data_IF_398614119942
#
_entry.id   IF_398614119942
#
_cell.length_a   1.000
_cell.length_b   1.000
_cell.length_c   1.000
_cell.angle_alpha   90.00
_cell.angle_beta   90.00
_cell.angle_gamma   90.00
#
_symmetry.space_group_name_H-M   'P 1'
#
loop_
_entity.id
_entity.type
_entity.pdbx_description
1 polymer ?
#
# COMPACT_ATOMS: atom_id res chain seq x y z
N UNK A 1 -12.40 0.22 -6.49
CA UNK A 1 -11.07 0.19 -6.88
C UNK A 1 -10.58 -0.88 -7.59
N UNK A 2 -9.93 -0.84 -8.65
CA UNK A 2 -8.85 -1.74 -9.45
C UNK A 2 -7.78 -1.94 -8.62
N UNK A 3 -7.47 -3.61 -8.51
CA UNK A 3 -6.15 -3.99 -8.77
C UNK A 3 -4.81 -3.40 -9.23
N UNK A 4 -3.63 -3.26 -8.17
CA UNK A 4 -2.32 -2.58 -9.09
C UNK A 4 -1.66 -3.85 -9.22
N UNK A 5 -0.90 -3.77 -10.38
CA UNK A 5 -0.31 -4.62 -10.99
C UNK A 5 1.39 -4.15 -11.32
N UNK A 6 2.19 -4.86 -11.50
CA UNK A 6 3.99 -4.88 -11.80
C UNK A 6 4.07 -5.69 -12.15
N UNK A 7 5.18 -5.64 -12.97
CA UNK A 7 6.19 -6.46 -13.58
C UNK A 7 7.35 -5.16 -13.21
N UNK A 8 8.10 -5.24 -11.40
CA UNK A 8 9.17 -4.23 -10.93
C UNK A 8 10.53 -4.89 -11.62
N UNK A 9 11.22 -3.71 -11.44
CA UNK A 9 12.68 -4.21 -11.89
C UNK A 9 13.36 -3.20 -11.13
N UNK A 10 14.23 -2.91 -11.13
CA UNK A 10 15.61 -1.57 -11.07
C UNK A 10 15.08 -0.84 -11.59
N UNK A 11 14.88 -0.39 -12.67
CA UNK A 11 14.69 0.66 -13.50
C UNK A 11 13.60 1.59 -13.51
N UNK A 12 12.58 0.84 -12.84
CA UNK A 12 11.22 1.50 -12.53
C UNK A 12 11.47 2.25 -11.38
N UNK A 13 12.35 1.82 -10.28
CA UNK A 13 12.81 2.36 -9.02
C UNK A 13 13.22 4.02 -9.41
N UNK A 14 12.84 5.00 -8.59
CA UNK A 14 13.05 6.89 -8.79
C UNK A 14 14.49 6.98 -8.56
N UNK A 15 14.68 7.73 -9.20
CA UNK A 15 15.85 8.85 -8.51
C UNK A 15 15.23 9.86 -7.91
N UNK A 16 14.23 10.66 -8.53
CA UNK A 16 13.53 11.81 -7.63
C UNK A 16 13.43 11.70 -6.37
N UNK A 17 14.04 12.70 -5.65
CA UNK A 17 12.84 12.62 -4.38
C UNK A 17 11.32 12.74 -4.46
N UNK A 18 10.80 12.31 -3.92
CA UNK A 18 9.04 11.91 -3.76
C UNK A 18 8.97 13.27 -3.39
N UNK A 19 7.31 13.82 -3.90
CA UNK A 19 6.56 14.77 -3.65
C UNK A 19 5.81 14.68 -2.70
N UNK A 20 5.16 15.87 -1.64
CA UNK A 20 3.77 15.72 -0.88
C UNK A 20 2.68 15.03 -1.79
N UNK A 21 1.96 14.44 -1.33
CA UNK A 21 0.41 13.54 -1.60
C UNK A 21 -0.71 14.70 -1.53
N UNK A 22 -1.57 14.98 -2.56
CA UNK A 22 -2.19 15.94 -2.48
C UNK A 22 -3.43 15.34 -2.69
N UNK A 23 -4.06 14.03 -3.50
CA UNK A 23 -5.32 13.66 -3.43
C UNK A 23 -5.44 12.78 -2.41
N UNK A 24 -6.82 12.75 -2.09
CA UNK A 24 -7.76 12.33 -0.94
C UNK A 24 -8.16 11.01 -1.30
N UNK A 25 -8.19 10.23 -1.62
CA UNK A 25 -8.48 8.55 -2.17
C UNK A 25 -10.24 8.87 -0.99
N UNK A 26 -11.18 7.54 -1.77
CA UNK A 26 -12.63 7.52 -1.21
C UNK A 26 -12.48 7.05 0.06
N UNK A 27 -13.52 7.47 0.70
CA UNK A 27 -13.93 7.60 2.06
C UNK A 27 -12.57 8.24 3.03
N UNK A 28 -12.07 9.38 2.69
CA UNK A 28 -11.14 9.90 3.39
C UNK A 28 -11.73 10.81 4.32
N UNK A 29 -12.32 10.66 5.06
CA UNK A 29 -12.23 11.17 6.48
C UNK A 29 -11.29 11.06 8.06
N UNK A 30 -9.88 11.83 7.66
CA UNK A 30 -8.67 11.49 8.37
C UNK A 30 -8.94 12.82 9.61
N UNK A 31 -8.70 12.27 10.49
CA UNK A 31 -8.08 12.87 12.40
C UNK A 31 -7.26 12.62 12.64
N UNK A 32 -6.19 13.39 13.59
CA UNK A 32 -5.54 13.15 14.49
C UNK A 32 -5.85 12.09 15.57
N UNK A 33 -5.16 11.58 16.38
CA UNK A 33 -4.70 10.23 17.15
C UNK A 33 -3.49 10.78 17.99
N UNK A 34 -3.36 9.83 19.26
CA UNK A 34 -2.43 9.99 20.13
C UNK A 34 -1.31 9.56 19.41
N UNK A 35 -1.07 8.96 18.69
CA UNK A 35 0.20 8.57 17.92
C UNK A 35 0.21 9.04 16.37
N UNK A 36 -0.80 10.10 15.95
CA UNK A 36 -0.21 10.53 14.79
C UNK A 36 -1.40 10.63 13.81
N UNK A 37 -1.83 11.03 12.11
CA UNK A 37 -3.16 10.31 11.97
C UNK A 37 -3.35 9.16 11.57
N UNK A 38 -5.13 9.15 11.80
CA UNK A 38 -5.26 7.36 11.42
C UNK A 38 -5.50 7.23 10.32
N UNK A 39 -5.18 7.81 9.13
CA UNK A 39 -5.15 7.40 7.46
C UNK A 39 -3.79 8.22 7.01
N UNK A 40 -3.30 7.27 6.35
CA UNK A 40 -2.61 7.70 5.22
C UNK A 40 -3.24 7.46 3.75
N UNK A 41 -2.36 8.17 3.20
CA UNK A 41 -2.81 8.36 1.49
C UNK A 41 -1.77 7.01 1.42
N UNK A 42 -2.31 5.46 0.83
CA UNK A 42 -1.55 4.73 1.44
C UNK A 42 -1.77 4.34 -0.01
N UNK A 43 -0.37 3.82 -0.76
CA UNK A 43 -0.09 3.50 -2.24
C UNK A 43 -0.33 1.90 -2.29
N UNK A 44 -0.54 1.53 -2.94
CA UNK A 44 -1.03 0.35 -3.69
C UNK A 44 0.17 -0.70 -4.09
N UNK A 45 1.02 0.32 -4.56
CA UNK A 45 2.39 0.02 -5.32
C UNK A 45 3.65 1.30 -4.91
N UNK A 46 3.71 1.51 -4.01
CA UNK A 46 4.89 2.05 -3.15
C UNK A 46 6.01 2.68 -4.18
N UNK A 47 5.85 4.32 -4.04
CA UNK A 47 6.90 5.16 -4.79
C UNK A 47 8.32 4.68 -5.04
N UNK A 48 8.97 4.31 -3.91
CA UNK A 48 10.02 3.51 -3.98
C UNK A 48 10.17 2.46 -5.33
N UNK A 49 9.57 1.54 -5.54
CA UNK A 49 9.17 0.56 -6.61
C UNK A 49 9.31 0.90 -7.98
N UNK A 50 8.31 2.06 -8.07
CA UNK A 50 7.78 2.73 -9.70
C UNK A 50 7.79 4.21 -9.78
N UNK A 51 8.06 4.80 -8.88
CA UNK A 51 7.64 6.62 -8.88
C UNK A 51 6.81 6.95 -9.30
N UNK A 52 5.93 6.01 -8.89
CA UNK A 52 4.36 6.71 -9.56
C UNK A 52 3.77 7.19 -7.90
N UNK A 53 3.95 9.02 -8.09
CA UNK A 53 3.59 10.13 -6.68
C UNK A 53 1.96 9.57 -6.50
N UNK A 54 1.54 10.59 -7.15
CA UNK A 54 -0.05 11.68 -7.24
C UNK A 54 -0.88 10.65 -7.74
N UNK A 55 -1.06 9.27 -8.26
CA UNK A 55 -1.45 8.46 -9.26
C UNK A 55 -2.92 8.30 -8.27
N UNK A 56 -3.94 8.80 -8.86
CA UNK A 56 -5.72 8.82 -8.07
C UNK A 56 -5.78 7.07 -8.23
N UNK A 57 -5.53 6.50 -8.79
CA UNK A 57 -5.43 4.98 -9.32
C UNK A 57 -4.69 4.05 -8.02
N UNK A 58 -3.63 4.61 -7.90
CA UNK A 58 -2.75 3.94 -6.94
C UNK A 58 -2.56 4.16 -5.57
N UNK A 59 -3.83 5.12 -5.08
CA UNK A 59 -4.06 5.33 -3.52
C UNK A 59 -5.18 5.37 -3.02
N UNK A 60 -4.98 4.67 -2.12
CA UNK A 60 -6.14 4.45 -1.15
C UNK A 60 -5.81 4.64 0.54
N UNK A 61 -7.18 4.37 1.08
CA UNK A 61 -7.69 5.19 2.26
C UNK A 61 -7.02 4.03 3.20
N UNK A 62 -5.94 4.50 3.48
CA UNK A 62 -5.27 3.17 4.69
C UNK A 62 -5.03 3.73 5.95
N UNK A 63 -5.11 2.59 7.02
CA UNK A 63 -4.75 3.18 8.61
C UNK A 63 -3.10 3.56 8.39
N UNK A 64 -3.17 4.25 9.61
CA UNK A 64 -1.62 4.20 9.74
C UNK A 64 -0.62 3.02 9.85
N UNK A 65 -1.02 1.78 10.54
CA UNK A 65 -0.57 0.77 10.61
C UNK A 65 -0.46 -0.51 9.72
N UNK A 66 -1.56 -0.46 8.96
CA UNK A 66 -1.88 -1.30 7.53
C UNK A 66 -0.43 -0.30 6.71
N UNK A 67 -0.30 0.78 6.88
CA UNK A 67 0.44 1.50 5.65
C UNK A 67 2.27 1.38 5.68
N UNK A 68 2.09 1.47 7.36
CA UNK A 68 3.49 1.02 8.08
C UNK A 68 3.50 0.71 9.48
N UNK A 69 4.30 -0.07 9.80
CA UNK A 69 5.41 -1.09 9.67
C UNK A 69 4.40 -2.04 8.26
N UNK A 70 3.48 -2.40 7.78
CA UNK A 70 2.95 -3.89 7.75
C UNK A 70 3.10 -3.74 6.07
N UNK A 71 2.80 -2.78 5.14
CA UNK A 71 3.25 -2.96 3.64
C UNK A 71 4.57 -2.43 3.56
N UNK A 72 4.83 -1.59 4.49
CA UNK A 72 6.35 -1.34 4.61
C UNK A 72 7.20 -2.30 4.33
N UNK A 73 7.36 -3.35 5.37
CA UNK A 73 8.19 -4.49 5.33
C UNK A 73 8.26 -4.90 3.96
N UNK A 74 6.70 -5.41 3.79
CA UNK A 74 7.25 -6.49 2.03
C UNK A 74 7.26 -5.94 1.04
N UNK A 75 7.49 -4.20 1.09
CA UNK A 75 7.55 -3.89 0.53
C UNK A 75 9.42 -3.56 0.39
N UNK A 76 10.28 -2.92 1.29
CA UNK A 76 11.23 -3.20 1.77
C UNK A 76 12.33 -4.29 1.81
N UNK A 77 11.67 -5.94 1.08
CA UNK A 77 12.06 -6.94 0.75
C UNK A 77 12.13 -7.09 -0.75
N UNK A 78 11.15 -6.64 -1.30
CA UNK A 78 11.09 -6.24 -2.76
C UNK A 78 12.15 -5.25 -2.96
N UNK A 79 11.88 -4.20 -2.50
CA UNK A 79 13.21 -3.39 -3.15
C UNK A 79 14.66 -3.56 -2.76
N UNK A 80 14.48 -4.37 -1.55
CA UNK A 80 16.42 -4.97 -1.28
C UNK A 80 16.75 -6.14 -2.71
N UNK A 81 15.42 -7.31 -2.87
CA UNK A 81 15.91 -7.98 -4.18
C UNK A 81 16.24 -7.26 -5.16
N UNK A 82 15.42 -6.26 -5.23
CA UNK A 82 15.70 -5.71 -6.65
C UNK A 82 17.48 -4.91 -7.17
N UNK A 83 17.36 -4.61 -5.80
CA UNK A 83 18.43 -3.34 -5.76
C UNK A 83 19.84 -4.07 -5.86
N UNK A 84 19.79 -5.39 -5.79
CA UNK A 84 20.94 -6.64 -5.51
C UNK A 84 21.90 -6.60 -7.34
N UNK A 85 20.69 -6.54 -8.39
CA UNK A 85 20.56 -6.67 -9.86
C UNK A 85 19.80 -5.94 -11.22
N UNK A 86 20.42 -5.64 -11.75
CA UNK A 86 19.57 -5.45 -12.73
C UNK A 86 18.86 -5.89 -13.81
N UNK A 87 19.39 -7.50 -13.58
CA UNK A 87 18.62 -8.68 -14.15
C UNK A 87 17.48 -9.02 -13.14
N UNK A 88 16.96 -8.23 -11.65
CA UNK A 88 15.75 -9.35 -11.04
C UNK A 88 14.86 -8.55 -11.84
N UNK A 89 13.78 -9.38 -11.59
CA UNK A 89 12.37 -8.87 -11.59
C UNK A 89 11.40 -9.50 -10.92
N UNK A 90 10.35 -8.57 -9.90
CA UNK A 90 9.17 -9.46 -9.16
C UNK A 90 8.34 -9.31 -9.87
N UNK A 91 7.04 -10.05 -9.97
CA UNK A 91 5.98 -9.84 -10.17
C UNK A 91 5.08 -9.54 -8.78
N UNK A 92 4.44 -8.34 -9.10
CA UNK A 92 3.84 -8.19 -8.04
C UNK A 92 2.34 -7.24 -7.59
N UNK A 93 1.63 -7.42 -6.99
CA UNK A 93 0.16 -7.50 -7.17
C UNK A 93 -0.19 -7.10 -5.53
N UNK A 94 -1.48 -5.96 -5.59
CA UNK A 94 -2.06 -5.49 -4.26
C UNK A 94 -3.17 -5.05 -4.19
N UNK A 95 -4.40 -5.89 -4.51
CA UNK A 95 -5.27 -6.05 -4.12
C UNK A 95 -6.47 -5.29 -3.32
N UNK A 96 -6.70 -4.23 -3.43
CA UNK A 96 -7.49 -3.91 -2.13
C UNK A 96 -9.32 -4.60 -1.39
N UNK A 97 -9.38 -5.03 -0.47
CA UNK A 97 -10.42 -6.14 -0.43
C UNK A 97 -11.23 -5.16 0.42
N UNK A 98 -12.68 -5.10 -0.66
CA UNK A 98 -14.04 -4.02 -0.13
C UNK A 98 -15.02 -5.33 -0.28
N UNK A 99 -16.26 -4.84 0.95
CA UNK A 99 -16.88 -5.85 0.90
C UNK A 99 -18.44 -4.70 0.40
N UNK A 100 -19.51 -5.29 -0.56
CA UNK A 100 -20.52 -4.48 -1.02
C UNK A 100 -19.69 -3.19 -1.88
N UNK A 101 -20.60 -2.01 -1.61
CA UNK A 101 -20.45 -0.75 -1.67
C UNK A 101 -19.47 0.13 -0.61
N UNK A 102 -18.41 -0.64 -0.03
CA UNK A 102 -18.00 0.40 0.97
C UNK A 102 -16.89 1.16 0.09
N UNK A 103 -16.29 1.91 0.56
CA UNK A 103 -15.82 3.06 0.52
C UNK A 103 -14.15 3.39 0.84
N UNK A 104 -14.07 2.44 2.03
CA UNK A 104 -12.49 2.12 2.55
C UNK A 104 -12.70 0.81 2.71
N UNK A 105 -11.29 0.10 2.05
CA UNK A 105 -10.70 -1.32 1.94
C UNK A 105 -10.69 -1.74 3.31
N UNK A 106 -11.07 -3.32 3.90
CA UNK A 106 -11.01 -4.17 4.68
C UNK A 106 -9.62 -4.59 4.93
N UNK A 107 -8.85 -4.56 3.76
CA UNK A 107 -7.19 -4.72 3.60
C UNK A 107 -6.74 -4.70 2.36
N UNK A 108 -5.54 -5.29 2.33
CA UNK A 108 -4.89 -5.26 1.17
C UNK A 108 -4.35 -7.03 1.16
N UNK A 109 -4.88 -7.90 0.00
CA UNK A 109 -4.08 -9.31 -0.11
C UNK A 109 -2.92 -8.60 -1.51
N UNK A 110 -1.51 -8.45 -0.54
CA UNK A 110 -0.07 -8.28 -1.26
C UNK A 110 0.13 -9.65 -1.78
N UNK A 111 0.75 -9.99 -3.29
CA UNK A 111 1.51 -10.97 -3.91
C UNK A 111 2.09 -10.85 -4.42
N UNK A 112 3.47 -11.19 -4.02
CA UNK A 112 4.97 -11.05 -5.04
C UNK A 112 5.64 -12.72 -5.53
N UNK A 113 6.38 -12.68 -6.48
CA UNK A 113 7.34 -13.63 -6.81
C UNK A 113 8.17 -13.06 -7.20
N UNK A 114 9.36 -13.73 -7.22
CA UNK A 114 11.07 -13.13 -8.20
C UNK A 114 10.98 -13.69 -9.25
N UNK A 115 11.08 -13.10 -10.15
CA UNK A 115 11.59 -14.00 -11.63
C UNK A 115 13.00 -14.91 -11.64
N UNK A 116 12.62 -16.48 -11.91
CA UNK A 116 13.91 -17.46 -12.05
C UNK A 116 14.43 -17.70 -10.69
N UNK A 117 13.64 -16.98 -9.97
CA UNK A 117 14.34 -17.43 -8.36
C UNK A 117 13.09 -17.88 -7.12
N UNK A 118 12.88 -18.25 -6.32
CA UNK A 118 11.95 -17.87 -5.54
C UNK A 118 12.33 -17.42 -3.81
N UNK A 119 13.57 -16.14 -4.03
CA UNK A 119 14.28 -15.60 -3.15
C UNK A 119 13.08 -14.65 -2.53
N UNK A 120 11.69 -14.23 -3.11
CA UNK A 120 10.94 -13.33 -2.87
C UNK A 120 9.46 -14.37 -3.49
N UNK A 121 8.42 -14.41 -2.25
CA UNK A 121 7.79 -15.47 -2.20
C UNK A 121 6.64 -14.97 -1.01
N UNK A 122 5.62 -14.35 -1.65
CA UNK A 122 4.40 -13.93 -0.94
C UNK A 122 2.76 -13.82 -1.35
N UNK A 123 2.57 -14.61 -0.13
CA UNK A 123 0.42 -13.85 0.02
C UNK A 123 0.31 -14.13 0.92
N UNK A 124 -0.13 -12.91 1.09
CA UNK A 124 -0.74 -12.30 2.63
C UNK A 124 -1.90 -11.15 2.08
N UNK A 125 -2.60 -11.34 3.47
CA UNK A 125 -3.72 -10.13 3.72
C UNK A 125 -3.20 -9.45 4.91
N UNK A 126 -3.72 -7.75 5.00
CA UNK A 126 -2.99 -6.93 5.62
C UNK A 126 -4.49 -6.53 5.87
N UNK A 127 -4.34 -6.62 7.23
CA UNK A 127 -5.90 -5.61 7.45
C UNK A 127 -6.04 -4.35 7.67
N UNK A 128 -7.02 -2.98 7.34
CA UNK A 128 -6.53 -1.62 7.43
C UNK A 128 -7.94 -1.77 8.78
N UNK A 129 -6.97 -2.13 10.09
CA UNK A 129 -7.32 -2.05 11.18
C UNK A 129 -6.47 -0.96 11.82
N UNK A 130 -7.16 0.07 12.84
CA UNK A 130 -5.99 1.07 13.37
C UNK A 130 -6.37 0.60 15.65
N UNK A 131 -5.46 0.02 15.87
CA UNK A 131 -5.78 -0.58 17.43
C UNK A 131 -5.72 1.05 18.14
N UNK A 132 -7.12 0.80 18.87
CA UNK A 132 -8.20 1.60 19.67
C UNK A 132 -8.89 2.57 18.82
N UNK A 133 -8.98 1.76 17.81
CA UNK A 133 -10.42 2.37 16.79
C UNK A 133 -10.89 1.53 16.12
N UNK A 134 -12.03 1.96 16.17
CA UNK A 134 -12.95 1.18 14.86
C UNK A 134 -13.49 2.09 13.91
N UNK A 135 -13.10 1.72 12.69
CA UNK A 135 -13.76 2.29 11.71
C UNK A 135 -14.81 1.87 10.37
N UNK A 136 -15.34 2.83 9.97
CA UNK A 136 -16.64 2.67 9.78
C UNK A 136 -16.50 2.31 7.98
N UNK A 137 -16.23 1.22 7.69
CA UNK A 137 -15.68 0.72 6.02
C UNK A 137 -16.55 1.67 5.15
N UNK A 138 -18.31 1.92 5.14
CA UNK A 138 -19.36 2.31 4.24
C UNK A 138 -18.49 3.87 4.26
N UNK A 139 -18.07 4.80 4.81
CA UNK A 139 -17.25 5.94 4.34
C UNK A 139 -16.65 6.63 5.23
N UNK A 140 -15.71 5.75 6.17
CA UNK A 140 -14.36 6.04 6.38
C UNK A 140 -13.97 6.91 7.23
N UNK A 141 -15.35 6.90 8.34
CA UNK A 141 -15.27 7.77 9.69
C UNK A 141 -14.95 6.90 10.25
N UNK A 142 -14.56 7.19 11.75
CA UNK A 142 -14.32 6.11 12.83
C UNK A 142 -14.46 6.83 14.49
N UNK A 143 -14.84 5.67 15.19
CA UNK A 143 -15.03 5.81 16.63
C UNK A 143 -13.49 5.56 17.89
N UNK A 144 -13.34 6.35 18.44
CA UNK A 144 -12.15 5.58 19.29
C UNK A 144 -12.74 4.91 20.11
N UNK A 145 -11.87 3.51 20.41
CA UNK A 145 -12.41 2.60 21.33
C UNK A 145 -12.46 3.50 23.36
#
# INVERSE_FOLDING_TARGET
>A
MTDANALLNKSLMPTAKREPLTWNPTGWHNKKTAHGWLYNRSHLIGYQLTGENNNPKNLMTGTQTLNTPLMLAHEMDIAYYLKQSTSHYVRYEVNPIFRGNELVARGVQMRAQSIGDNQVYFNVYIFNIEPGYTINYADGTSTKN
#
